data_IF_971369198929
#
_entry.id   IF_971369198929
#
_cell.length_a   1.000
_cell.length_b   1.000
_cell.length_c   1.000
_cell.angle_alpha   90.00
_cell.angle_beta   90.00
_cell.angle_gamma   90.00
#
_symmetry.space_group_name_H-M   'P 1'
#
loop_
_entity.id
_entity.type
_entity.pdbx_description
1 polymer ?
#
# COMPACT_ATOMS: atom_id res chain seq x y z
N UNK A 1 -15.22 -8.54 10.10
CA UNK A 1 -15.04 -7.89 11.36
C UNK A 1 -13.73 -7.46 11.18
N UNK A 2 -13.17 -6.17 11.36
CA UNK A 2 -12.14 -5.89 11.84
C UNK A 2 -11.77 -5.87 13.25
N UNK A 3 -10.77 -7.13 13.76
CA UNK A 3 -10.32 -7.26 15.46
C UNK A 3 -9.39 -5.89 15.81
N UNK A 4 -10.69 -5.03 16.79
CA UNK A 4 -10.71 -3.96 17.62
C UNK A 4 -9.36 -4.18 18.08
N UNK A 5 -9.52 -5.89 18.96
CA UNK A 5 -8.61 -6.38 19.72
C UNK A 5 -6.89 -6.05 19.17
N UNK A 6 -6.75 -7.18 18.23
CA UNK A 6 -5.82 -6.86 17.59
C UNK A 6 -4.65 -5.57 16.85
N UNK A 7 -5.51 -4.64 16.70
CA UNK A 7 -4.89 -3.22 17.09
C UNK A 7 -4.30 -2.84 18.52
N UNK A 8 -4.87 -3.06 19.26
CA UNK A 8 -4.42 -2.45 20.68
C UNK A 8 -3.44 -3.36 21.08
N UNK A 9 -3.47 -4.84 20.92
CA UNK A 9 -2.58 -5.53 20.82
C UNK A 9 -1.06 -5.25 20.36
N UNK A 10 -1.25 -4.94 18.95
CA UNK A 10 0.17 -4.24 18.03
C UNK A 10 0.47 -2.91 18.81
N UNK A 11 -0.62 -2.11 19.27
CA UNK A 11 -0.05 -0.79 19.87
C UNK A 11 1.09 -1.33 21.26
N UNK A 12 0.73 -1.61 22.15
CA UNK A 12 1.15 -2.25 23.72
C UNK A 12 2.76 -2.97 23.06
N UNK A 13 2.51 -4.02 21.93
CA UNK A 13 3.52 -4.53 21.75
C UNK A 13 4.85 -3.92 21.04
N UNK A 14 4.37 -2.59 20.07
CA UNK A 14 5.53 -1.50 19.62
C UNK A 14 5.84 -0.93 20.48
N UNK A 15 4.84 -0.42 21.31
CA UNK A 15 5.07 0.60 22.36
C UNK A 15 5.90 0.34 23.13
N UNK A 16 6.28 -0.63 23.94
CA UNK A 16 6.90 -1.62 24.48
C UNK A 16 8.40 -1.88 24.33
N UNK A 17 8.30 -2.24 23.12
CA UNK A 17 9.68 -2.26 22.69
C UNK A 17 10.37 -1.46 21.98
N UNK A 18 9.33 -0.31 21.54
CA UNK A 18 10.48 1.17 20.67
C UNK A 18 9.92 2.12 21.22
N UNK A 19 10.38 3.39 21.87
CA UNK A 19 10.35 4.31 22.38
C UNK A 19 9.75 5.72 21.55
N UNK A 20 10.41 5.20 20.84
CA UNK A 20 10.40 6.33 19.50
C UNK A 20 9.06 5.74 18.65
N UNK A 21 8.71 4.64 18.72
CA UNK A 21 7.17 4.51 17.88
C UNK A 21 6.15 4.62 19.00
N UNK A 22 6.74 4.65 20.47
CA UNK A 22 5.45 5.07 21.70
C UNK A 22 5.46 5.93 21.64
N UNK A 23 5.75 7.38 21.08
CA UNK A 23 5.76 8.61 21.08
C UNK A 23 4.61 8.91 19.53
N UNK A 24 5.36 8.31 18.80
CA UNK A 24 4.57 8.44 17.22
C UNK A 24 2.70 7.98 17.48
N UNK A 25 2.92 6.63 18.45
CA UNK A 25 1.13 6.12 18.37
C UNK A 25 0.67 7.06 19.45
N UNK A 26 1.05 7.89 20.74
CA UNK A 26 0.49 8.81 20.94
C UNK A 26 0.28 9.96 20.43
N UNK A 27 1.36 10.51 19.46
CA UNK A 27 0.51 11.89 18.54
C UNK A 27 -0.35 11.55 17.47
N UNK A 28 -0.40 10.28 17.31
CA UNK A 28 -1.47 9.99 16.06
C UNK A 28 -2.29 8.70 16.34
N UNK A 29 -3.42 8.91 17.23
CA UNK A 29 -4.02 7.81 17.68
C UNK A 29 -5.05 7.20 16.86
N UNK A 30 -5.36 8.41 16.21
CA UNK A 30 -6.64 8.11 14.82
C UNK A 30 -5.89 8.73 13.65
N UNK A 31 -6.48 8.34 12.05
CA UNK A 31 -7.34 6.81 12.06
C UNK A 31 -6.54 5.77 12.20
N UNK A 32 -6.85 4.58 12.82
CA UNK A 32 -6.60 3.29 12.40
C UNK A 32 -6.57 2.96 11.10
N UNK A 33 -5.48 1.85 10.68
CA UNK A 33 -5.77 1.30 8.72
C UNK A 33 -7.11 0.11 9.04
N UNK A 34 -7.86 0.42 8.40
CA UNK A 34 -8.91 -0.51 7.99
C UNK A 34 -8.51 -1.04 6.45
N UNK A 35 -8.23 -2.37 6.51
CA UNK A 35 -8.07 -3.30 5.22
C UNK A 35 -9.84 -3.16 4.65
N UNK A 36 -9.76 -2.95 3.56
CA UNK A 36 -10.93 -2.78 2.59
C UNK A 36 -11.92 -3.93 1.43
N UNK A 37 -10.44 -5.25 1.35
CA UNK A 37 -10.78 -6.37 0.91
C UNK A 37 -10.60 -6.44 -0.84
N UNK A 38 -10.19 -4.82 -1.39
CA UNK A 38 -10.31 -5.06 -2.91
C UNK A 38 -9.03 -4.84 -3.08
N UNK A 39 -8.53 -6.12 -3.35
CA UNK A 39 -6.96 -6.19 -4.49
C UNK A 39 -7.03 -5.73 -5.46
N UNK A 40 -7.78 -5.77 -6.45
CA UNK A 40 -7.95 -5.00 -7.51
C UNK A 40 -8.14 -3.83 -7.83
N UNK A 41 -8.31 -2.83 -6.80
CA UNK A 41 -8.30 -1.97 -7.02
C UNK A 41 -7.51 -0.97 -6.45
N UNK A 42 -6.66 -1.95 -5.03
CA UNK A 42 -5.47 -1.62 -4.53
C UNK A 42 -4.49 -1.66 -5.74
N UNK A 43 -4.32 -2.76 -6.64
CA UNK A 43 -3.32 -2.89 -7.36
C UNK A 43 -3.34 -1.53 -8.54
N UNK A 44 -4.52 -1.44 -9.41
CA UNK A 44 -4.78 -0.32 -10.21
C UNK A 44 -3.85 1.25 -9.28
N UNK A 45 -4.60 1.32 -8.38
CA UNK A 45 -4.33 2.80 -7.33
C UNK A 45 -2.84 2.78 -7.07
N UNK A 46 -2.26 1.68 -6.41
CA UNK A 46 -0.84 1.38 -6.93
C UNK A 46 0.27 1.69 -7.99
N UNK A 47 -0.60 1.12 -8.96
CA UNK A 47 0.26 1.14 -10.32
C UNK A 47 0.01 2.93 -11.10
N UNK A 48 -1.16 3.57 -10.49
CA UNK A 48 -1.53 5.16 -10.76
C UNK A 48 -0.09 6.32 -9.81
N UNK A 49 0.08 5.37 -8.63
CA UNK A 49 0.53 5.92 -7.66
C UNK A 49 2.16 5.99 -7.72
N UNK A 50 2.40 4.80 -8.40
CA UNK A 50 4.30 4.90 -8.58
C UNK A 50 4.75 5.89 -9.55
N UNK A 51 5.93 6.03 -8.47
CA UNK A 51 7.33 7.25 -9.03
C UNK A 51 7.04 8.45 -9.52
N UNK A 52 5.55 8.84 -8.17
CA UNK A 52 4.58 10.21 -8.44
C UNK A 52 4.52 10.58 -7.07
N UNK A 53 4.33 11.99 -6.95
CA UNK A 53 3.73 12.42 -5.34
C UNK A 53 2.29 11.90 -5.43
N UNK A 54 1.90 11.89 -3.90
CA UNK A 54 0.25 11.48 -3.59
C UNK A 54 -0.24 12.18 -4.03
N UNK A 55 -0.25 13.43 -4.36
CA UNK A 55 -0.97 14.62 -4.20
C UNK A 55 -0.95 14.39 -6.47
N UNK A 56 -0.18 13.96 -7.11
CA UNK A 56 0.02 13.62 -8.74
C UNK A 56 -1.10 12.62 -9.08
N UNK A 57 -0.82 11.32 -7.68
CA UNK A 57 -1.82 10.18 -8.27
C UNK A 57 -3.51 10.53 -7.89
N UNK A 58 -3.77 11.12 -6.73
CA UNK A 58 -4.79 11.51 -6.64
C UNK A 58 -5.71 12.27 -7.84
N UNK A 59 -4.96 13.29 -8.05
CA UNK A 59 -5.56 14.12 -9.18
C UNK A 59 -5.47 13.22 -10.65
N UNK A 60 -4.40 12.41 -10.59
CA UNK A 60 -4.44 11.48 -11.89
C UNK A 60 -6.16 10.45 -11.75
N UNK A 61 -5.54 9.75 -10.59
CA UNK A 61 -7.57 8.80 -9.89
C UNK A 61 -8.80 10.12 -10.12
N UNK A 62 -8.82 11.20 -9.78
CA UNK A 62 -9.53 12.00 -9.96
C UNK A 62 -10.49 11.96 -11.51
N UNK A 63 -9.27 12.32 -11.85
CA UNK A 63 -9.45 12.18 -13.62
C UNK A 63 -10.04 11.09 -14.24
N UNK A 64 -9.69 10.05 -13.23
CA UNK A 64 -10.05 8.62 -13.77
C UNK A 64 -11.45 8.65 -13.66
N UNK A 65 -11.90 9.00 -12.20
CA UNK A 65 -13.07 8.81 -11.79
C UNK A 65 -14.32 9.99 -12.94
N UNK A 66 -13.62 11.14 -12.94
CA UNK A 66 -14.25 11.77 -13.75
C UNK A 66 -14.32 11.30 -15.12
N UNK A 67 -13.64 10.67 -16.01
CA UNK A 67 -13.98 10.15 -17.28
C UNK A 67 -14.79 8.76 -17.28
N UNK A 68 -14.79 7.87 -16.19
CA UNK A 68 -15.40 6.84 -16.10
C UNK A 68 -16.80 6.85 -15.18
N UNK A 69 -16.83 7.52 -14.68
CA UNK A 69 -18.37 7.64 -13.25
C UNK A 69 -17.65 6.73 -12.50
N UNK A 70 -16.51 6.52 -11.96
CA UNK A 70 -15.88 5.89 -11.38
C UNK A 70 -14.88 4.56 -11.99
N UNK A 71 -13.83 4.09 -10.56
CA UNK A 71 -13.10 3.53 -11.31
C UNK A 71 -12.93 2.15 -10.51
N UNK A 72 -13.37 1.10 -11.23
CA UNK A 72 -13.31 0.13 -11.20
C UNK A 72 -12.79 -0.61 -12.70
N UNK A 73 -12.32 -2.50 -12.44
CA UNK A 73 -12.06 -2.68 -13.49
C UNK A 73 -12.72 -3.15 -14.77
N UNK A 74 -14.00 -3.68 -14.70
CA UNK A 74 -14.83 -3.09 -15.54
C UNK A 74 -15.41 -2.28 -16.68
N UNK A 75 -15.56 -1.35 -15.80
CA UNK A 75 -14.97 0.31 -16.90
C UNK A 75 -13.89 0.64 -17.41
N UNK A 76 -12.43 0.32 -16.64
CA UNK A 76 -11.53 0.23 -17.03
C UNK A 76 -10.86 -0.32 -18.39
N UNK A 77 -11.71 -1.57 -18.15
CA UNK A 77 -11.67 -2.61 -19.84
C UNK A 77 -11.99 -2.30 -21.01
N UNK A 78 -13.43 -1.07 -20.18
CA UNK A 78 -14.54 -0.95 -21.50
C UNK A 78 -13.91 0.35 -22.34
N UNK A 79 -12.35 1.20 -21.75
CA UNK A 79 -12.03 2.50 -21.67
C UNK A 79 -10.81 2.09 -22.64
N UNK A 80 -10.79 2.94 -23.68
CA UNK A 80 -9.73 3.01 -24.61
C UNK A 80 -8.47 3.36 -23.82
N UNK A 81 -7.35 2.90 -24.33
CA UNK A 81 -5.70 2.97 -23.75
C UNK A 81 -5.40 4.50 -24.18
N UNK A 82 -5.79 5.68 -24.92
CA UNK A 82 -5.41 6.66 -25.04
C UNK A 82 -6.44 7.85 -24.28
N UNK A 83 -7.41 7.46 -24.11
CA UNK A 83 -8.11 8.21 -23.09
C UNK A 83 -7.48 7.74 -21.13
N UNK A 84 -7.21 6.38 -20.84
CA UNK A 84 -6.46 6.60 -19.67
C UNK A 84 -5.52 6.97 -19.55
N UNK A 85 -4.54 7.33 -20.68
CA UNK A 85 -3.48 7.82 -21.06
C UNK A 85 -3.99 9.59 -20.84
N UNK A 86 -4.92 9.88 -21.29
CA UNK A 86 -5.23 11.64 -21.19
C UNK A 86 -5.77 11.76 -19.45
N UNK A 87 -6.24 10.98 -18.70
CA UNK A 87 -6.14 11.48 -17.27
C UNK A 87 -4.79 11.26 -16.64
N UNK A 88 -3.44 11.71 -17.43
CA UNK A 88 -2.43 11.83 -16.79
C UNK A 88 -0.95 11.01 -16.49
N UNK A 89 -1.81 9.51 -17.06
CA UNK A 89 -1.17 8.02 -17.30
C UNK A 89 0.29 8.04 -18.11
N UNK A 90 1.20 7.98 -17.50
CA UNK A 90 2.12 7.28 -18.46
C UNK A 90 1.54 5.80 -19.59
N UNK A 91 1.72 5.91 -20.89
CA UNK A 91 1.96 4.73 -21.86
C UNK A 91 1.94 3.66 -21.01
N UNK A 92 2.77 3.36 -20.57
CA UNK A 92 3.32 1.85 -19.55
C UNK A 92 2.46 2.16 -18.51
N UNK A 93 1.55 2.53 -17.29
CA UNK A 93 0.89 2.89 -17.21
C UNK A 93 -0.37 2.64 -17.01
N UNK A 94 -1.06 3.03 -18.04
CA UNK A 94 -2.15 2.46 -18.66
C UNK A 94 -2.12 1.04 -19.34
N UNK A 95 -1.30 1.12 -20.31
CA UNK A 95 -0.96 -0.74 -20.37
C UNK A 95 -0.83 -1.40 -18.99
N UNK A 96 -0.32 -1.20 -18.22
CA UNK A 96 -0.34 -1.96 -17.18
C UNK A 96 -2.04 -2.14 -16.28
N UNK A 97 -2.58 -0.81 -16.01
CA UNK A 97 -3.73 -0.98 -15.59
C UNK A 97 -5.27 -1.45 -16.41
N UNK A 98 -4.63 -1.74 -17.75
CA UNK A 98 -5.78 -2.71 -18.61
C UNK A 98 -5.30 -3.71 -18.93
N UNK A 99 -4.45 -4.24 -18.40
CA UNK A 99 -3.70 -5.79 -18.34
C UNK A 99 -4.54 -5.91 -17.18
N UNK A 100 -4.52 -5.30 -15.89
CA UNK A 100 -4.89 -5.86 -14.66
C UNK A 100 -6.34 -6.03 -14.93
N UNK A 101 -6.78 -5.06 -15.81
CA UNK A 101 -8.42 -5.00 -15.67
C UNK A 101 -9.39 -6.16 -16.66
N UNK A 102 -8.08 -6.53 -18.01
CA UNK A 102 -8.12 -7.53 -18.64
C UNK A 102 -8.14 -8.95 -18.10
N UNK A 103 -7.54 -9.16 -17.16
CA UNK A 103 -7.33 -10.45 -15.81
C UNK A 103 -8.68 -10.68 -15.36
N UNK A 104 -8.72 -9.44 -14.54
CA UNK A 104 -9.77 -9.68 -14.02
C UNK A 104 -11.33 -9.24 -14.35
N UNK A 105 -11.31 -9.32 -15.82
CA UNK A 105 -12.77 -9.62 -16.48
C UNK A 105 -12.56 -11.16 -17.19
N UNK A 106 -11.18 -11.62 -17.36
CA UNK A 106 -11.29 -13.27 -17.50
C UNK A 106 -11.30 -14.27 -16.55
N UNK A 107 -11.48 -13.89 -15.30
CA UNK A 107 -11.64 -14.36 -13.74
C UNK A 107 -10.22 -14.74 -13.73
N UNK A 108 -9.25 -14.09 -13.64
CA UNK A 108 -7.78 -14.53 -13.49
C UNK A 108 -7.40 -14.32 -11.88
N UNK A 109 -8.26 -12.84 -11.68
CA UNK A 109 -7.74 -12.48 -10.45
C UNK A 109 -9.49 -12.87 -9.18
N UNK A 110 -10.03 -13.66 -9.61
CA UNK A 110 -11.03 -13.83 -8.91
C UNK A 110 -10.67 -15.12 -8.04
N UNK A 111 -10.54 -14.94 -7.13
CA UNK A 111 -9.59 -15.94 -5.94
C UNK A 111 -10.01 -15.69 -4.62
N UNK A 112 -10.31 -16.43 -3.52
CA UNK A 112 -10.30 -16.21 -2.34
C UNK A 112 -8.88 -15.93 -1.89
N UNK A 113 -8.90 -14.35 -1.73
CA UNK A 113 -7.42 -13.63 -1.31
C UNK A 113 -7.58 -14.14 0.05
N UNK A 114 -8.62 -14.08 0.73
CA UNK A 114 -8.69 -14.26 2.62
C UNK A 114 -7.78 -15.80 2.89
N UNK A 115 -7.90 -16.62 1.77
CA UNK A 115 -7.64 -17.98 2.30
C UNK A 115 -5.50 -17.81 2.21
N UNK A 116 -5.75 -17.34 1.23
CA UNK A 116 -3.77 -17.11 0.80
C UNK A 116 -3.60 -16.91 2.31
N UNK A 117 -1.85 -17.48 2.05
CA UNK A 117 -0.94 -16.98 2.77
C UNK A 117 -0.01 -16.08 2.44
N UNK A 118 0.66 -15.42 2.67
CA UNK A 118 1.18 -14.41 2.30
C UNK A 118 2.32 -14.34 1.13
N UNK A 119 3.30 -15.49 1.03
CA UNK A 119 3.86 -15.96 0.08
C UNK A 119 2.99 -16.23 -1.15
N UNK A 120 1.68 -17.21 -0.99
CA UNK A 120 0.48 -17.66 -1.99
C UNK A 120 0.51 -16.23 -2.79
N UNK A 121 0.44 -15.44 -1.74
CA UNK A 121 -0.37 -13.80 -2.37
C UNK A 121 0.66 -13.14 -3.04
N UNK A 122 2.07 -13.74 -3.01
CA UNK A 122 3.89 -12.69 -3.55
C UNK A 122 3.12 -13.21 -4.95
N UNK A 123 3.34 -14.86 -4.91
CA UNK A 123 3.66 -15.57 -6.15
C UNK A 123 2.76 -15.69 -7.19
N UNK A 124 1.51 -14.97 -6.91
CA UNK A 124 0.02 -14.60 -7.62
C UNK A 124 0.36 -13.28 -8.17
N UNK A 125 1.04 -12.63 -7.89
CA UNK A 125 0.83 -11.37 -7.82
C UNK A 125 1.91 -10.81 -8.32
N UNK A 126 3.36 -11.07 -8.27
CA UNK A 126 4.58 -10.75 -9.21
C UNK A 126 4.93 -10.76 -10.52
N UNK A 127 3.97 -12.02 -10.63
CA UNK A 127 3.93 -12.72 -12.21
C UNK A 127 3.51 -10.68 -13.30
N UNK A 128 2.61 -10.25 -12.62
CA UNK A 128 1.56 -9.35 -13.28
C UNK A 128 2.77 -7.98 -13.49
N UNK A 129 2.13 -7.93 -15.10
CA UNK A 129 3.60 -7.09 -15.52
C UNK A 129 2.45 -5.64 -14.92
N UNK A 130 4.01 -4.90 -14.54
CA UNK A 130 4.08 -3.82 -14.09
C UNK A 130 3.62 -4.10 -12.41
N UNK A 131 3.27 -4.90 -11.67
CA UNK A 131 2.66 -5.24 -10.63
C UNK A 131 4.52 -5.50 -9.97
N UNK A 132 5.39 -4.86 -9.12
CA UNK A 132 6.22 -5.41 -8.27
C UNK A 132 6.37 -5.33 -6.79
N UNK A 133 7.69 -5.86 -6.25
CA UNK A 133 7.10 -5.87 -4.28
C UNK A 133 6.83 -5.26 -3.54
N UNK A 134 6.68 -3.76 -3.93
CA UNK A 134 6.31 -2.96 -2.86
C UNK A 134 4.76 -2.39 -3.52
N UNK A 135 4.18 -2.68 -4.57
CA UNK A 135 2.40 -2.71 -5.66
C UNK A 135 1.62 -3.85 -4.52
N UNK A 136 2.46 -5.09 -4.25
CA UNK A 136 2.12 -6.46 -3.56
C UNK A 136 2.03 -5.79 -2.15
N UNK A 137 3.24 -5.62 -1.36
CA UNK A 137 3.25 -4.85 0.08
C UNK A 137 1.89 -4.13 -0.34
N UNK A 138 1.37 -3.20 -0.76
CA UNK A 138 0.23 -2.36 -0.36
C UNK A 138 -0.97 -3.43 -0.82
N UNK A 139 -1.11 -4.30 -1.79
CA UNK A 139 -1.89 -4.92 -1.48
C UNK A 139 -2.32 -5.92 -0.03
N UNK A 140 -0.89 -6.35 0.11
CA UNK A 140 -1.00 -6.77 1.93
C UNK A 140 -1.51 -6.14 2.64
N UNK A 141 -0.83 -4.87 2.70
CA UNK A 141 -1.54 -4.09 4.07
C UNK A 141 -2.85 -3.25 4.01
N UNK A 142 -2.91 -3.23 2.58
CA UNK A 142 -4.52 -1.87 2.43
C UNK A 142 -5.84 -2.87 1.97
N UNK A 143 -5.44 -3.89 1.61
CA UNK A 143 -6.60 -4.70 1.41
C UNK A 143 -6.84 -5.89 2.34
N UNK A 144 -6.02 -6.70 2.12
CA UNK A 144 -5.80 -8.24 3.07
C UNK A 144 -5.88 -7.91 4.23
N UNK A 145 -4.68 -7.09 4.97
CA UNK A 145 -4.69 -6.95 6.38
C UNK A 145 -3.47 -7.67 7.23
N UNK A 146 -2.51 -8.24 6.29
CA UNK A 146 -1.54 -8.53 6.60
C UNK A 146 -0.60 -7.72 8.01
N UNK A 147 -0.58 -8.54 9.38
CA UNK A 147 0.18 -8.01 10.18
C UNK A 147 1.45 -7.73 10.37
N UNK A 148 2.22 -8.08 9.52
CA UNK A 148 3.56 -7.92 9.74
C UNK A 148 4.54 -7.87 8.45
N UNK A 149 4.09 -6.93 7.40
CA UNK A 149 4.45 -6.66 5.88
C UNK A 149 5.68 -5.43 6.63
N UNK A 150 6.81 -5.20 5.36
CA UNK A 150 7.85 -4.23 5.96
C UNK A 150 7.75 -3.58 4.52
N UNK A 151 7.66 -2.71 3.95
CA UNK A 151 7.51 -2.39 2.55
C UNK A 151 8.57 -2.05 2.74
N UNK A 152 10.24 -2.27 2.09
CA UNK A 152 11.29 -1.64 2.17
C UNK A 152 11.30 -1.15 0.83
N UNK A 153 10.69 -1.12 0.00
CA UNK A 153 10.65 -0.75 -1.01
C UNK A 153 9.87 0.70 -1.26
N UNK A 154 9.28 1.09 -0.20
CA UNK A 154 8.88 2.44 0.14
C UNK A 154 9.22 3.55 0.65
N UNK A 155 9.46 4.74 -0.16
CA UNK A 155 10.54 5.40 0.01
C UNK A 155 9.36 6.63 1.05
N UNK A 156 8.55 6.20 1.39
CA UNK A 156 7.89 7.05 2.58
C UNK A 156 8.57 6.50 3.82
N UNK A 157 7.97 5.02 3.51
CA UNK A 157 8.79 4.41 5.01
C UNK A 157 9.77 4.42 5.45
N UNK A 158 11.01 4.88 4.27
CA UNK A 158 12.50 4.91 4.09
C UNK A 158 12.78 6.00 4.73
N UNK A 159 12.41 7.55 4.32
CA UNK A 159 12.21 8.38 4.66
C UNK A 159 11.55 9.08 6.33
N UNK A 160 10.89 8.12 6.78
CA UNK A 160 10.08 8.05 8.18
C UNK A 160 10.76 7.46 9.43
N UNK A 161 11.79 6.40 8.54
CA UNK A 161 12.78 5.50 9.22
C UNK A 161 13.93 6.58 9.76
N UNK A 162 14.70 6.92 8.60
CA UNK A 162 15.74 7.96 8.68
C UNK A 162 15.33 9.46 9.50
N UNK A 163 14.23 9.87 8.92
CA UNK A 163 13.68 11.59 9.94
C UNK A 163 13.71 10.58 11.44
N UNK A 164 13.51 9.33 12.16
CA UNK A 164 13.21 9.61 12.98
C UNK A 164 14.00 8.61 14.13
N UNK A 165 14.67 7.66 13.19
CA UNK A 165 15.46 7.05 13.80
C UNK A 165 17.48 7.51 13.74
N UNK A 166 18.17 8.12 12.50
CA UNK A 166 18.78 8.12 12.25
C UNK A 166 19.07 10.04 12.21
N UNK A 167 18.02 10.24 12.47
CA UNK A 167 18.43 12.04 12.61
C UNK A 167 18.32 12.79 10.67
N UNK A 168 17.65 12.26 9.84
CA UNK A 168 17.27 11.98 8.50
C UNK A 168 18.76 11.52 7.81
N UNK A 169 19.48 10.60 8.44
CA UNK A 169 20.70 10.08 7.58
C UNK A 169 20.11 9.06 6.93
N UNK A 170 21.29 8.83 6.00
CA UNK A 170 20.51 7.66 5.30
C UNK A 170 21.13 6.32 5.53
N UNK A 171 20.07 5.50 5.84
CA UNK A 171 20.27 3.97 6.05
C UNK A 171 19.90 3.11 5.23
N UNK A 172 20.91 1.76 5.31
CA UNK A 172 20.95 0.64 4.71
C UNK A 172 19.75 0.21 5.01
N UNK A 173 19.18 -0.62 4.22
CA UNK A 173 17.92 -1.93 4.28
C UNK A 173 18.18 -2.94 4.84
N UNK A 174 19.15 -3.29 5.50
CA UNK A 174 20.15 -4.06 6.24
C UNK A 174 19.67 -3.41 7.86
N UNK A 175 20.10 -1.90 7.96
CA UNK A 175 19.75 -1.03 9.36
C UNK A 175 18.69 -0.46 9.44
N UNK A 176 17.32 -0.79 8.10
CA UNK A 176 16.04 -0.06 7.80
C UNK A 176 15.54 -1.91 8.85
N UNK A 177 16.14 -3.17 8.17
CA UNK A 177 15.13 -4.03 8.94
C UNK A 177 15.71 -4.67 10.53
N UNK A 178 17.07 -4.34 10.67
CA UNK A 178 17.56 -3.92 12.27
C UNK A 178 16.65 -3.38 12.67
N UNK A 179 16.32 -2.20 12.49
CA UNK A 179 15.64 -1.11 13.75
C UNK A 179 13.93 -2.07 13.82
N UNK A 180 13.31 -2.16 12.53
CA UNK A 180 12.10 -2.89 12.24
C UNK A 180 12.08 -4.32 12.90
N UNK A 181 12.79 -4.87 13.61
CA UNK A 181 12.91 -6.33 13.81
C UNK A 181 12.16 -6.65 15.58
N UNK A 182 12.41 -5.57 16.29
CA UNK A 182 11.17 -5.51 17.08
C UNK A 182 10.26 -5.65 17.39
N UNK A 183 9.61 -5.14 16.00
CA UNK A 183 8.53 -4.43 16.03
C UNK A 183 7.06 -6.10 15.54
N UNK A 184 7.83 -7.18 15.38
CA UNK A 184 7.32 -8.29 14.73
C UNK A 184 6.60 -8.73 16.33
N UNK A 185 5.18 -9.44 15.59
CA UNK A 185 4.71 -9.50 14.17
C UNK A 185 3.79 -8.36 13.91
N UNK A 186 4.06 -7.03 14.34
CA UNK A 186 2.97 -5.69 13.97
C UNK A 186 3.39 -5.26 12.84
N UNK A 187 4.61 -5.77 12.43
CA UNK A 187 5.43 -4.49 11.49
C UNK A 187 4.38 -3.45 10.50
N UNK A 188 3.37 -4.20 9.44
CA UNK A 188 2.14 -3.18 9.43
C UNK A 188 1.56 -2.23 10.11
N UNK A 189 1.59 -2.09 11.42
CA UNK A 189 1.13 -1.58 12.36
C UNK A 189 2.35 0.26 12.39
N UNK A 190 3.61 -0.93 12.94
CA UNK A 190 4.59 -0.09 12.94
C UNK A 190 4.49 1.05 12.00
N UNK A 191 4.58 0.38 10.20
CA UNK A 191 4.45 1.26 9.39
C UNK A 191 3.56 2.18 9.12
N UNK A 192 2.54 1.99 9.76
CA UNK A 192 1.50 2.36 9.07
C UNK A 192 1.61 3.94 10.00
N UNK A 193 2.16 3.81 11.68
CA UNK A 193 2.26 4.96 12.32
C UNK A 193 3.45 5.99 11.87
N UNK A 194 4.72 5.14 11.17
CA UNK A 194 5.59 5.80 10.52
C UNK A 194 4.89 6.50 9.61
N UNK A 195 4.34 6.45 8.50
CA UNK A 195 4.17 6.91 7.27
C UNK A 195 3.08 8.19 7.98
N UNK A 196 2.94 8.46 9.12
CA UNK A 196 1.87 9.48 9.86
C UNK A 196 2.53 10.75 10.06
N UNK A 197 4.15 10.85 10.53
CA UNK A 197 4.75 11.49 10.51
C UNK A 197 5.70 12.32 9.39
N UNK A 198 5.02 11.28 7.90
CA UNK A 198 5.80 11.92 6.43
C UNK A 198 5.01 13.02 6.25
N UNK A 199 3.23 12.02 6.35
CA UNK A 199 1.95 12.82 5.92
C UNK A 199 1.03 12.95 6.83
N UNK A 200 0.69 13.76 7.19
CA UNK A 200 -0.31 13.70 8.60
C UNK A 200 -1.87 13.66 8.06
N UNK A 201 -2.30 13.31 6.97
CA UNK A 201 -3.21 12.51 6.28
C UNK A 201 -2.78 11.32 6.01
N UNK A 202 -3.40 10.13 5.83
CA UNK A 202 -3.29 9.05 5.54
C UNK A 202 -3.39 8.66 4.17
N UNK A 203 -2.74 7.98 3.55
CA UNK A 203 -2.65 7.83 1.94
C UNK A 203 -4.00 6.40 2.11
N UNK A 204 -5.21 6.68 0.84
CA UNK A 204 -5.82 5.89 0.95
C UNK A 204 -5.68 5.15 -0.20
N UNK A 205 -5.92 3.71 -0.42
CA UNK A 205 -6.22 3.08 -1.28
C UNK A 205 -7.65 2.68 -1.89
#
# INVERSE_FOLDING_TARGET
MGNTDYWNEAIGHISSRDPILSRIVEAYPEPKLSPHGDVVRTLIKSVVGQQISVQAADATWERMVALMGGVDPGRIYETDIMSLRGCGLSMRKAEYISGIAEMWERGALNVNWDELEESEVRERLLPIRGVGPWTVDMVLIFSLGFQDVLPLGDVGLLRAVENNYSGGKKLTLEEVRGIADPWRPYRTVATWYLWRTIDAEPVNY
#
